data_IF_674679707206
#
_entry.id   IF_674679707206
#
_cell.length_a   1.000
_cell.length_b   1.000
_cell.length_c   1.000
_cell.angle_alpha   90.00
_cell.angle_beta   90.00
_cell.angle_gamma   90.00
#
_symmetry.space_group_name_H-M   'P 1'
#
loop_
_entity.id
_entity.type
_entity.pdbx_description
1 polymer ?
#
# COMPACT_ATOMS: atom_id res chain seq x y z
N UNK A 1 -7.38 11.57 -15.97
CA UNK A 1 -5.85 11.10 -16.02
C UNK A 1 -5.23 12.43 -16.42
N UNK A 2 -4.17 12.71 -15.50
CA UNK A 2 -3.47 14.23 -15.10
C UNK A 2 -3.36 14.85 -16.78
N UNK A 3 -2.91 14.25 -17.01
CA UNK A 3 -2.74 14.95 -18.74
C UNK A 3 -4.36 15.49 -19.67
N UNK A 4 -5.75 14.55 -19.29
CA UNK A 4 -6.80 15.15 -19.40
C UNK A 4 -6.95 16.47 -18.61
N UNK A 5 -6.60 16.58 -17.31
CA UNK A 5 -7.11 17.27 -16.10
C UNK A 5 -6.32 18.61 -16.59
N UNK A 6 -4.98 18.60 -17.05
CA UNK A 6 -4.18 19.42 -17.20
C UNK A 6 -5.00 20.00 -18.65
N UNK A 7 -5.30 19.53 -19.55
CA UNK A 7 -5.70 19.82 -21.19
C UNK A 7 -4.31 19.54 -21.83
N UNK A 8 -3.37 18.98 -21.59
CA UNK A 8 -2.00 18.50 -21.83
C UNK A 8 -1.74 16.81 -22.58
N UNK A 9 -0.93 16.83 -23.66
CA UNK A 9 -0.43 15.43 -23.94
C UNK A 9 0.38 14.44 -22.92
N UNK A 10 0.15 13.81 -22.61
CA UNK A 10 0.87 12.65 -22.22
C UNK A 10 2.41 13.06 -22.10
N UNK A 11 2.92 13.07 -23.53
CA UNK A 11 4.27 13.34 -23.90
C UNK A 11 4.70 15.51 -22.82
N UNK A 12 3.62 15.80 -23.03
CA UNK A 12 3.87 17.36 -22.50
C UNK A 12 3.91 16.82 -20.97
N UNK A 13 3.22 16.46 -20.31
CA UNK A 13 3.61 16.26 -18.89
C UNK A 13 4.27 15.68 -18.48
N UNK A 14 4.99 14.80 -19.09
CA UNK A 14 6.42 13.45 -18.73
C UNK A 14 7.39 15.24 -18.96
N UNK A 15 7.68 15.59 -19.94
CA UNK A 15 8.46 16.50 -20.27
C UNK A 15 8.95 17.55 -19.29
N UNK A 16 7.59 17.64 -18.84
CA UNK A 16 7.12 18.98 -17.70
C UNK A 16 7.73 18.53 -16.19
N UNK A 17 7.54 17.25 -15.95
CA UNK A 17 8.06 16.29 -15.19
C UNK A 17 9.56 16.29 -15.07
N UNK A 18 10.05 15.78 -15.77
CA UNK A 18 11.47 15.86 -16.33
C UNK A 18 12.47 17.01 -16.19
N UNK A 19 11.67 18.01 -16.87
CA UNK A 19 12.28 19.24 -16.09
C UNK A 19 12.66 19.58 -15.26
N UNK A 20 11.30 19.58 -14.35
CA UNK A 20 10.99 19.69 -13.11
C UNK A 20 11.53 19.19 -11.91
N UNK A 21 11.81 17.91 -11.94
CA UNK A 21 12.67 17.36 -11.28
C UNK A 21 14.32 16.86 -11.55
N UNK A 22 14.56 17.21 -12.53
CA UNK A 22 16.04 16.97 -13.59
C UNK A 22 16.40 15.72 -13.55
N UNK A 23 14.90 15.02 -14.05
CA UNK A 23 15.47 13.15 -14.05
C UNK A 23 14.72 12.80 -14.74
N UNK A 24 15.03 11.49 -15.59
CA UNK A 24 14.65 10.89 -16.64
C UNK A 24 13.06 10.75 -15.72
N UNK A 25 11.94 10.49 -16.26
CA UNK A 25 10.67 9.59 -15.99
C UNK A 25 10.40 8.22 -16.79
N UNK A 26 10.09 7.45 -15.99
CA UNK A 26 9.45 5.51 -15.82
C UNK A 26 8.09 5.83 -15.49
N UNK A 27 7.63 6.03 -16.63
CA UNK A 27 5.97 5.69 -17.06
C UNK A 27 5.74 4.66 -16.83
N UNK A 28 4.72 3.95 -15.61
CA UNK A 28 4.02 2.45 -15.85
C UNK A 28 2.92 2.17 -15.63
N UNK A 29 2.37 1.04 -16.22
CA UNK A 29 0.49 1.19 -16.61
C UNK A 29 0.24 1.29 -17.82
N UNK A 30 -1.33 0.81 -17.95
CA UNK A 30 -1.53 1.00 -19.22
C UNK A 30 -3.04 2.60 -19.60
N UNK A 31 -3.39 3.02 -18.20
CA UNK A 31 -4.11 3.83 -18.47
C UNK A 31 -4.06 4.21 -16.99
N UNK A 32 -6.06 4.43 -16.60
CA UNK A 32 -6.42 4.47 -15.14
C UNK A 32 -5.54 3.51 -14.48
N UNK A 33 -5.16 3.95 -13.56
CA UNK A 33 -4.33 2.94 -12.73
C UNK A 33 -5.60 2.23 -11.57
N UNK A 34 -6.04 0.86 -11.55
CA UNK A 34 -6.53 0.29 -10.70
C UNK A 34 -6.36 0.31 -9.26
N UNK A 35 -5.13 0.68 -8.98
CA UNK A 35 -4.85 1.14 -7.35
C UNK A 35 -4.44 2.59 -7.67
N UNK A 36 -4.94 3.14 -6.31
CA UNK A 36 -5.07 4.54 -6.39
C UNK A 36 -3.30 4.95 -5.96
N UNK A 37 -2.63 5.14 -5.14
CA UNK A 37 -1.40 6.20 -5.32
C UNK A 37 -0.14 4.80 -5.31
N UNK A 38 0.67 5.24 -6.78
CA UNK A 38 1.61 4.76 -6.99
C UNK A 38 2.52 4.28 -5.66
N UNK A 39 2.72 5.12 -4.58
CA UNK A 39 3.65 4.88 -3.57
C UNK A 39 2.73 3.90 -2.56
N UNK A 40 1.46 3.29 -2.63
CA UNK A 40 1.09 2.26 -2.43
C UNK A 40 1.20 1.10 -2.75
N UNK A 41 2.00 1.10 -4.04
CA UNK A 41 2.39 -0.53 -4.60
C UNK A 41 3.86 -0.59 -5.18
N UNK A 42 4.64 0.55 -5.35
CA UNK A 42 5.82 1.21 -6.04
C UNK A 42 6.90 1.74 -4.75
N UNK A 43 8.26 1.51 -4.55
CA UNK A 43 9.34 2.11 -3.76
C UNK A 43 10.29 1.93 -4.05
N UNK A 44 10.91 3.24 -4.63
CA UNK A 44 12.29 3.33 -5.02
C UNK A 44 13.01 2.53 -3.89
N UNK A 45 14.10 1.97 -4.22
CA UNK A 45 15.23 1.29 -2.68
C UNK A 45 16.41 2.58 -2.53
N UNK A 46 16.66 3.54 -3.92
CA UNK A 46 17.70 3.66 -4.04
C UNK A 46 18.66 2.91 -5.28
N UNK A 47 19.79 3.72 -6.00
CA UNK A 47 20.13 2.82 -6.82
C UNK A 47 19.36 2.68 -8.03
N UNK A 48 19.67 1.59 -8.74
CA UNK A 48 19.17 0.77 -9.58
C UNK A 48 17.61 -0.08 -9.29
N UNK A 49 17.34 -0.39 -7.92
CA UNK A 49 16.50 -0.96 -7.27
C UNK A 49 15.28 -0.42 -7.03
N UNK A 50 14.19 -1.28 -6.84
CA UNK A 50 12.66 -0.83 -6.91
C UNK A 50 11.79 -1.95 -6.27
N UNK A 51 11.45 -2.07 -4.73
CA UNK A 51 10.01 -2.70 -4.53
C UNK A 51 9.23 -2.59 -5.44
N UNK A 52 8.45 -3.69 -5.87
CA UNK A 52 6.72 -3.69 -6.43
C UNK A 52 6.14 -4.65 -5.78
N UNK A 53 5.15 -3.97 -5.09
CA UNK A 53 3.40 -4.90 -4.69
C UNK A 53 3.46 -6.15 -5.33
N UNK A 54 3.52 -7.57 -4.60
CA UNK A 54 2.90 -8.82 -5.54
C UNK A 54 1.44 -8.97 -4.50
N UNK A 55 0.53 -8.84 -5.49
CA UNK A 55 -1.15 -9.04 -5.15
C UNK A 55 -1.54 -10.56 -5.14
N UNK A 56 -0.39 -11.52 -5.69
CA UNK A 56 -0.84 -12.69 -6.38
C UNK A 56 -0.44 -13.39 -4.65
N UNK A 57 1.04 -13.03 -4.40
CA UNK A 57 1.55 -13.40 -3.35
C UNK A 57 1.10 -13.20 -1.98
N UNK A 58 0.62 -12.05 -2.11
CA UNK A 58 -0.05 -11.61 -0.27
C UNK A 58 -1.67 -12.54 -0.77
N UNK A 59 -2.80 -12.80 -1.73
CA UNK A 59 -3.52 -13.10 -1.84
C UNK A 59 -2.99 -14.60 -1.85
N UNK A 60 -2.08 -15.66 -1.99
CA UNK A 60 -2.12 -17.20 -1.48
C UNK A 60 -1.15 -17.27 -0.06
N UNK A 61 -0.67 -15.97 0.37
CA UNK A 61 -0.25 -16.18 1.89
C UNK A 61 -1.38 -15.96 2.83
N UNK A 62 -2.66 -15.09 2.47
CA UNK A 62 -4.12 -15.05 3.02
C UNK A 62 -4.83 -16.08 2.82
N UNK A 63 -4.98 -17.12 1.51
CA UNK A 63 -5.46 -18.11 1.49
C UNK A 63 -5.19 -19.06 2.43
N UNK A 64 -3.80 -19.07 2.40
CA UNK A 64 -3.00 -20.07 3.16
C UNK A 64 -3.78 -19.84 5.03
N UNK A 65 -3.61 -18.72 5.18
CA UNK A 65 -4.20 -18.60 6.82
C UNK A 65 -5.48 -18.51 6.58
N UNK A 66 -6.35 -18.51 5.86
CA UNK A 66 -7.39 -18.70 6.19
C UNK A 66 -7.82 -20.64 5.90
N UNK A 67 -6.79 -21.15 6.09
CA UNK A 67 -7.13 -23.09 5.35
C UNK A 67 -6.38 -23.34 6.75
N UNK A 68 -5.67 -22.61 7.35
CA UNK A 68 -4.44 -22.98 8.71
C UNK A 68 -4.92 -22.72 9.64
N UNK A 69 -5.40 -21.42 9.55
CA UNK A 69 -6.22 -21.05 11.47
C UNK A 69 -7.32 -19.71 10.94
N UNK A 70 -8.37 -20.48 10.54
CA UNK A 70 -9.53 -19.58 10.14
C UNK A 70 -9.98 -18.48 11.38
N UNK A 71 -9.71 -19.04 12.41
CA UNK A 71 -9.99 -18.48 13.50
C UNK A 71 -9.38 -16.86 13.80
N UNK A 72 -7.87 -17.34 13.56
CA UNK A 72 -7.34 -16.36 13.54
C UNK A 72 -7.64 -14.82 12.27
N UNK A 73 -7.81 -15.42 10.99
CA UNK A 73 -8.06 -14.53 10.23
C UNK A 73 -9.49 -13.61 10.66
N UNK A 74 -10.35 -14.75 11.28
CA UNK A 74 -11.79 -13.60 11.87
C UNK A 74 -11.85 -12.60 12.65
N UNK A 75 -10.72 -13.25 14.09
CA UNK A 75 -10.17 -12.23 14.67
C UNK A 75 -9.17 -10.90 14.33
N UNK A 76 -8.56 -10.96 13.45
CA UNK A 76 -8.25 -9.75 12.64
C UNK A 76 -8.91 -9.07 12.07
N UNK A 77 -10.19 -9.75 11.50
CA UNK A 77 -10.85 -8.72 10.81
C UNK A 77 -12.07 -8.40 12.00
N UNK A 78 -12.07 -8.57 12.59
CA UNK A 78 -12.78 -8.27 14.00
C UNK A 78 -12.49 -7.31 14.96
N UNK A 79 -10.83 -7.44 14.76
CA UNK A 79 -10.00 -6.18 15.47
C UNK A 79 -10.03 -5.09 14.82
N UNK A 80 -10.10 -5.42 13.28
CA UNK A 80 -10.29 -3.63 12.21
C UNK A 80 -11.44 -3.29 12.26
N UNK A 81 -12.46 -3.78 13.08
CA UNK A 81 -13.86 -3.55 13.03
C UNK A 81 -14.07 -2.94 14.21
N UNK A 82 -13.79 -3.02 15.57
CA UNK A 82 -13.37 -2.84 16.85
C UNK A 82 -12.70 -1.86 17.04
N UNK A 83 -11.14 -2.00 16.36
CA UNK A 83 -10.61 -0.64 16.50
C UNK A 83 -10.64 0.67 15.59
N UNK A 84 -11.89 0.69 14.73
CA UNK A 84 -11.98 1.81 13.52
C UNK A 84 -12.21 3.09 14.11
N UNK A 85 -12.81 3.26 15.60
CA UNK A 85 -12.73 4.58 15.66
C UNK A 85 -11.78 4.89 16.99
N UNK A 86 -10.60 3.82 16.91
CA UNK A 86 -10.12 3.91 18.43
C UNK A 86 -10.36 3.00 19.55
N UNK A 87 -11.36 2.81 19.64
CA UNK A 87 -12.48 2.10 20.75
C UNK A 87 -13.35 1.54 20.55
N UNK A 88 -13.01 0.04 21.06
CA UNK A 88 -14.06 -1.01 20.69
C UNK A 88 -16.00 -0.37 21.16
N UNK A 89 -16.52 0.52 21.87
CA UNK A 89 -17.48 0.14 22.18
C UNK A 89 -18.26 1.85 21.42
N UNK A 90 -17.12 2.46 20.46
CA UNK A 90 -17.66 3.14 19.19
C UNK A 90 -18.44 2.96 18.31
N UNK A 91 -19.14 2.22 18.64
CA UNK A 91 -20.22 1.88 17.02
C UNK A 91 -20.08 2.50 16.07
N UNK A 92 -20.52 3.97 16.00
CA UNK A 92 -20.82 5.36 14.91
C UNK A 92 -20.48 6.55 15.70
N UNK A 93 -20.00 7.67 14.83
CA UNK A 93 -19.65 8.66 15.13
C UNK A 93 -20.25 9.96 13.73
N UNK A 94 -21.01 11.43 14.55
CA UNK A 94 -21.61 11.90 14.00
C UNK A 94 -20.83 13.16 13.84
N UNK A 95 -20.92 13.32 12.07
CA UNK A 95 -19.58 14.66 12.41
C UNK A 95 -20.95 15.84 12.36
N UNK A 96 -20.19 17.08 12.61
CA UNK A 96 -20.68 18.54 12.65
C UNK A 96 -21.60 18.74 11.73
N UNK A 97 -22.19 18.17 10.90
CA UNK A 97 -22.92 18.49 10.21
C UNK A 97 -24.53 17.21 9.53
N UNK A 98 -24.20 16.53 11.12
CA UNK A 98 -25.19 15.42 11.63
C UNK A 98 -24.72 13.85 10.41
N UNK A 99 -23.34 14.61 9.50
CA UNK A 99 -23.64 12.96 8.72
C UNK A 99 -23.04 11.61 9.97
N UNK A 100 -23.82 10.69 9.49
CA UNK A 100 -23.13 9.76 10.41
C UNK A 100 -22.18 8.82 9.75
N UNK A 101 -20.91 8.18 10.23
CA UNK A 101 -19.96 7.26 9.98
C UNK A 101 -20.53 6.11 11.27
N UNK A 102 -20.57 4.93 10.83
CA UNK A 102 -20.67 3.42 11.09
C UNK A 102 -19.53 2.74 11.10
N UNK A 103 -19.50 1.86 12.32
CA UNK A 103 -18.30 1.06 12.04
C UNK A 103 -18.39 0.33 10.85
N UNK A 104 -17.51 -0.16 9.81
CA UNK A 104 -16.91 -1.23 8.84
C UNK A 104 -17.75 -2.76 9.38
N UNK A 105 -18.19 -3.29 8.62
CA UNK A 105 -18.60 -4.92 8.59
C UNK A 105 -17.40 -5.44 7.52
N UNK A 106 -16.78 -6.10 8.38
CA UNK A 106 -15.76 -6.52 7.04
C UNK A 106 -15.21 -7.62 7.88
N UNK A 107 -15.95 -8.49 8.92
CA UNK A 107 -16.03 -9.90 8.88
C UNK A 107 -16.55 -11.00 7.86
N UNK A 108 -15.42 -11.98 7.84
CA UNK A 108 -15.35 -12.47 6.53
C UNK A 108 -15.16 -12.39 4.98
N UNK A 109 -14.79 -10.94 5.05
CA UNK A 109 -14.25 -9.92 3.61
C UNK A 109 -12.46 -10.95 3.06
N UNK A 110 -11.82 -11.64 3.87
CA UNK A 110 -10.55 -11.65 3.21
C UNK A 110 -10.72 -12.73 2.20
N UNK A 111 -11.29 -13.65 2.36
CA UNK A 111 -11.56 -13.80 0.74
C UNK A 111 -12.15 -12.83 -0.84
N UNK A 112 -12.99 -12.23 -0.22
CA UNK A 112 -13.30 -11.09 -1.37
C UNK A 112 -11.74 -10.56 -1.55
N UNK A 113 -11.40 -10.24 -0.73
CA UNK A 113 -9.86 -9.33 -0.88
C UNK A 113 -9.06 -10.03 -1.49
N UNK A 114 -8.64 -11.57 -1.38
CA UNK A 114 -8.11 -12.44 -2.21
C UNK A 114 -8.37 -12.37 -3.31
N UNK A 115 -9.48 -12.96 -3.93
CA UNK A 115 -10.12 -12.44 -5.15
C UNK A 115 -10.04 -10.85 -5.97
N UNK A 116 -10.03 -10.14 -5.23
CA UNK A 116 -9.88 -9.11 -6.12
C UNK A 116 -8.15 -8.71 -6.00
N UNK A 117 -7.45 -9.02 -4.90
CA UNK A 117 -6.22 -9.30 -5.24
C UNK A 117 -5.65 -9.83 -6.46
N UNK A 118 -6.33 -10.89 -6.99
CA UNK A 118 -6.13 -11.72 -8.11
C UNK A 118 -6.21 -11.40 -9.24
N UNK A 119 -7.45 -9.92 -8.97
CA UNK A 119 -8.01 -9.51 -9.91
C UNK A 119 -6.47 -8.43 -10.66
N UNK A 120 -6.08 -7.61 -9.97
CA UNK A 120 -5.28 -6.92 -10.13
C UNK A 120 -3.46 -7.18 -10.05
N UNK A 121 -3.55 -8.61 -10.28
CA UNK A 121 -2.28 -8.93 -10.28
C UNK A 121 -1.30 -8.59 -11.47
N UNK A 122 -1.89 -9.11 -12.04
CA UNK A 122 -1.62 -8.69 -13.85
C UNK A 122 -1.20 -7.39 -14.00
N UNK A 123 -1.63 -6.37 -13.76
CA UNK A 123 -1.36 -5.20 -13.39
C UNK A 123 -0.22 -4.99 -12.98
N UNK A 124 0.49 -5.53 -11.64
CA UNK A 124 1.40 -5.11 -11.33
C UNK A 124 1.82 -5.87 -11.48
N UNK A 125 2.14 -7.18 -12.42
CA UNK A 125 3.27 -7.83 -12.86
C UNK A 125 3.32 -6.98 -13.95
N UNK A 126 2.69 -6.36 -14.83
CA UNK A 126 3.19 -5.39 -15.59
C UNK A 126 3.76 -4.21 -15.29
N UNK A 127 3.71 -3.48 -14.52
CA UNK A 127 4.12 -2.38 -13.49
C UNK A 127 5.86 -3.07 -13.57
N UNK A 128 6.09 -3.96 -12.50
CA UNK A 128 7.35 -4.42 -12.40
C UNK A 128 7.92 -5.13 -13.69
N UNK A 129 7.10 -5.72 -14.78
CA UNK A 129 7.83 -5.62 -16.71
C UNK A 129 8.55 -4.22 -16.85
N UNK A 130 7.52 -3.11 -16.72
CA UNK A 130 7.80 -1.90 -17.30
C UNK A 130 9.24 -1.28 -16.72
N UNK A 131 9.47 -1.24 -15.52
CA UNK A 131 10.19 -0.68 -14.16
C UNK A 131 11.69 -1.26 -14.52
N UNK A 132 11.53 -3.00 -14.35
CA UNK A 132 12.82 -3.36 -15.43
C UNK A 132 13.33 -3.18 -16.71
N UNK A 133 12.32 -3.09 -17.63
CA UNK A 133 12.44 -2.80 -19.29
C UNK A 133 13.13 -1.43 -18.84
N UNK A 134 12.60 -0.54 -18.18
CA UNK A 134 13.56 0.70 -17.68
C UNK A 134 15.04 0.67 -17.02
N UNK A 135 15.42 -0.66 -16.90
CA UNK A 135 16.70 -0.80 -16.64
C UNK A 135 17.11 -0.95 -14.98
N UNK A 136 16.21 -0.87 -14.26
CA UNK A 136 16.02 -0.74 -12.93
C UNK A 136 15.97 -2.62 -12.21
N UNK A 137 16.02 -2.87 -11.42
CA UNK A 137 15.89 -4.32 -10.37
C UNK A 137 14.74 -4.34 -9.96
N UNK A 138 13.98 -5.45 -9.87
CA UNK A 138 12.59 -5.39 -9.25
C UNK A 138 12.64 -6.53 -8.66
N UNK A 139 12.31 -6.13 -6.94
CA UNK A 139 12.31 -6.94 -5.92
C UNK A 139 10.64 -6.73 -5.94
N UNK A 140 9.68 -8.31 -5.78
CA UNK A 140 8.42 -8.52 -5.20
C UNK A 140 8.32 -8.10 -3.74
N UNK A 141 7.19 -7.54 -3.61
CA UNK A 141 6.71 -7.22 -1.92
C UNK A 141 5.82 -7.85 -1.61
N UNK A 142 5.01 -9.20 -0.80
CA UNK A 142 3.59 -9.16 -1.09
C UNK A 142 2.44 -8.05 -0.52
N UNK A 143 1.23 -8.31 -0.97
CA UNK A 143 0.17 -7.09 -0.90
C UNK A 143 -1.00 -7.97 -0.33
N UNK A 144 -1.69 -7.55 0.18
CA UNK A 144 -3.08 -7.50 -0.30
C UNK A 144 -3.91 -6.50 -0.42
N UNK A 145 -4.40 -6.41 -2.19
CA UNK A 145 -4.82 -5.65 -2.33
C UNK A 145 -6.58 -5.73 -2.29
N UNK A 146 -7.46 -5.26 -1.81
CA UNK A 146 -9.14 -4.89 -1.61
C UNK A 146 -9.82 -4.78 -2.92
N UNK A 147 -10.54 -5.20 -2.97
CA UNK A 147 -11.62 -4.19 -4.23
C UNK A 147 -11.83 -2.85 -3.61
N UNK A 148 -10.81 -2.09 -4.34
CA UNK A 148 -11.38 -0.66 -4.80
C UNK A 148 -12.08 0.17 -5.26
N UNK A 149 -13.63 -0.56 -5.40
CA UNK A 149 -14.45 0.15 -6.26
C UNK A 149 -15.54 0.41 -5.16
N UNK A 150 -15.28 2.25 -5.54
CA UNK A 150 -16.32 2.94 -4.34
C UNK A 150 -17.49 2.14 -4.25
N UNK A 151 -18.13 1.51 -3.43
CA UNK A 151 -19.45 1.76 -2.63
C UNK A 151 -19.89 2.49 -1.92
N UNK A 152 -21.22 2.99 -2.22
CA UNK A 152 -22.27 3.98 -1.66
C UNK A 152 -23.06 3.14 -0.72
N UNK A 153 -23.17 3.57 0.47
CA UNK A 153 -24.33 3.36 1.37
C UNK A 153 -25.24 3.95 1.62
N UNK A 154 -26.94 3.57 1.22
CA UNK A 154 -27.78 4.14 1.83
C UNK A 154 -28.06 5.74 1.13
N UNK A 155 -27.12 6.05 2.14
CA UNK A 155 -27.13 7.82 2.24
C UNK A 155 -26.27 7.99 0.96
N UNK A 156 -26.07 7.08 -0.05
CA UNK A 156 -25.16 7.74 -0.99
C UNK A 156 -23.75 8.03 -0.93
N UNK A 157 -23.10 7.72 0.55
CA UNK A 157 -21.95 7.97 0.91
C UNK A 157 -20.92 6.68 0.91
N UNK A 158 -19.37 7.06 0.75
CA UNK A 158 -18.63 6.04 0.03
C UNK A 158 -18.73 5.56 1.25
N UNK A 159 -18.52 3.99 1.29
CA UNK A 159 -18.29 2.90 1.99
C UNK A 159 -17.18 2.90 2.20
N UNK A 160 -16.66 2.68 3.83
CA UNK A 160 -14.83 2.20 4.19
C UNK A 160 -14.62 0.93 3.27
N UNK A 161 -13.60 0.58 3.06
CA UNK A 161 -13.32 -0.55 2.27
C UNK A 161 -12.51 -1.80 3.03
N UNK A 162 -12.36 -2.93 2.98
CA UNK A 162 -11.59 -3.90 3.47
C UNK A 162 -9.71 -3.15 3.71
N UNK A 163 -8.94 -3.19 4.73
CA UNK A 163 -7.94 -3.07 4.75
C UNK A 163 -6.87 -3.57 3.57
N UNK A 164 -6.42 -2.49 2.86
CA UNK A 164 -5.26 -2.50 2.53
C UNK A 164 -3.91 -2.62 2.44
N UNK A 165 -3.55 -4.16 2.69
CA UNK A 165 -2.47 -4.88 3.54
C UNK A 165 -1.39 -4.20 2.51
N UNK A 166 -0.76 -2.77 2.23
CA UNK A 166 0.13 -2.24 1.53
C UNK A 166 1.82 -2.26 2.24
N UNK A 167 2.68 -3.31 2.05
CA UNK A 167 3.65 -4.12 2.97
C UNK A 167 5.23 -2.82 1.52
N UNK A 168 4.67 -2.12 0.80
CA UNK A 168 5.26 -1.17 0.18
C UNK A 168 5.20 -0.06 0.46
N UNK A 169 3.59 0.26 0.93
CA UNK A 169 4.13 1.98 1.51
C UNK A 169 4.88 2.22 2.55
N UNK A 170 6.06 1.81 2.30
CA UNK A 170 7.05 2.15 3.79
C UNK A 170 7.55 3.43 3.65
N UNK A 171 8.53 3.79 4.95
CA UNK A 171 9.30 4.71 4.96
C UNK A 171 11.09 4.12 5.10
N UNK A 172 11.47 4.73 4.05
CA UNK A 172 12.91 4.19 4.31
C UNK A 172 13.69 5.17 4.44
N UNK A 173 15.11 4.97 5.68
CA UNK A 173 15.95 5.55 6.14
C UNK A 173 17.53 4.82 5.98
N UNK A 174 18.10 6.09 5.40
CA UNK A 174 19.54 5.46 5.86
C UNK A 174 20.36 6.22 6.80
N UNK A 175 20.64 6.12 7.83
CA UNK A 175 21.86 6.56 8.77
C UNK A 175 23.05 5.52 8.89
N UNK A 176 24.52 6.57 8.99
CA UNK A 176 25.76 5.69 9.34
C UNK A 176 26.10 4.91 8.39
N UNK A 177 25.14 4.43 7.29
CA UNK A 177 25.54 3.59 6.02
C UNK A 177 24.07 2.71 6.67
N UNK A 178 23.67 2.28 7.76
CA UNK A 178 22.73 1.55 8.01
C UNK A 178 21.38 1.67 7.05
N UNK A 179 20.67 0.66 6.66
CA UNK A 179 19.42 0.87 6.14
C UNK A 179 18.65 0.36 6.47
N UNK A 180 17.21 1.51 7.05
CA UNK A 180 16.35 0.42 7.76
C UNK A 180 14.89 1.30 7.18
N UNK A 181 14.27 -0.01 7.36
CA UNK A 181 12.66 -0.03 7.01
C UNK A 181 11.84 0.14 8.16
N UNK A 182 11.05 1.05 7.79
CA UNK A 182 9.88 1.42 8.69
C UNK A 182 8.83 1.02 8.20
N UNK A 183 8.17 -0.44 8.96
CA UNK A 183 7.16 -1.37 8.13
C UNK A 183 5.87 -1.22 8.92
N UNK A 184 4.98 -1.30 7.69
CA UNK A 184 3.95 -1.16 8.88
C UNK A 184 3.26 -2.14 9.02
N UNK A 185 2.29 -2.50 10.11
CA UNK A 185 2.07 -3.76 10.55
C UNK A 185 0.41 -3.45 11.34
N UNK A 186 -0.47 -4.57 9.97
CA UNK A 186 -1.64 -4.56 10.25
C UNK A 186 -2.71 -5.86 11.09
N UNK A 187 -1.53 -6.83 11.46
CA UNK A 187 -2.26 -8.01 12.24
C UNK A 187 -2.67 -9.10 11.99
N UNK A 188 -2.67 -8.89 10.36
CA UNK A 188 -2.66 -10.49 10.09
C UNK A 188 -1.43 -11.13 9.96
N UNK A 189 -0.79 -11.82 11.10
CA UNK A 189 0.60 -12.35 11.15
C UNK A 189 0.94 -12.71 9.88
N UNK A 190 0.38 -13.86 8.93
CA UNK A 190 1.46 -14.54 8.54
C UNK A 190 1.60 -13.40 6.84
N UNK A 191 0.85 -12.76 6.91
CA UNK A 191 1.22 -11.57 5.69
C UNK A 191 2.41 -10.41 6.26
N UNK A 192 1.82 -9.99 7.61
CA UNK A 192 2.92 -9.52 8.11
C UNK A 192 4.47 -9.79 8.47
N UNK A 193 4.83 -11.08 8.46
CA UNK A 193 5.84 -11.79 8.92
C UNK A 193 6.14 -11.92 7.24
N UNK A 194 5.40 -12.70 6.55
CA UNK A 194 6.22 -12.34 5.28
C UNK A 194 6.95 -11.43 4.39
N UNK A 195 6.04 -10.11 4.72
CA UNK A 195 6.45 -8.99 4.31
C UNK A 195 7.77 -8.06 5.46
N UNK A 196 7.97 -8.95 6.38
CA UNK A 196 9.22 -8.33 7.45
C UNK A 196 9.90 -9.47 6.88
N UNK A 197 10.29 -10.52 6.43
CA UNK A 197 10.70 -11.63 6.35
C UNK A 197 11.28 -11.21 5.20
N UNK A 198 10.83 -10.76 3.85
CA UNK A 198 11.25 -10.08 2.62
C UNK A 198 11.69 -9.17 2.48
N UNK A 199 11.50 -7.57 3.37
CA UNK A 199 12.47 -6.56 3.99
C UNK A 199 13.92 -6.95 4.58
N UNK A 200 13.58 -8.45 5.29
CA UNK A 200 15.13 -8.22 5.69
C UNK A 200 16.18 -9.07 4.58
N UNK A 201 15.55 -10.06 3.77
CA UNK A 201 15.93 -10.43 2.34
C UNK A 201 16.84 -9.54 1.87
N UNK A 202 15.94 -8.35 1.62
CA UNK A 202 16.96 -7.12 0.71
C UNK A 202 17.95 -6.33 1.69
N UNK A 203 18.53 -6.80 2.56
CA UNK A 203 19.45 -6.03 3.02
C UNK A 203 18.73 -5.27 4.10
N UNK A 204 17.67 -4.52 4.30
CA UNK A 204 17.04 -3.70 5.24
C UNK A 204 17.07 -4.31 7.02
N UNK A 205 17.41 -3.49 7.93
CA UNK A 205 17.08 -3.45 8.77
C UNK A 205 15.81 -3.20 9.34
N UNK A 206 14.72 -4.23 9.91
CA UNK A 206 13.00 -4.07 9.53
C UNK A 206 12.90 -3.60 10.83
N UNK A 207 12.05 -2.29 11.11
CA UNK A 207 11.59 -1.37 12.26
C UNK A 207 9.95 -1.59 12.01
N UNK A 208 9.22 -2.62 12.67
CA UNK A 208 7.64 -3.34 12.64
C UNK A 208 6.75 -1.93 13.17
N UNK A 209 5.73 -1.03 12.54
CA UNK A 209 5.02 -0.10 12.93
C UNK A 209 3.64 -0.94 13.01
N UNK A 210 2.95 -0.94 14.65
CA UNK A 210 1.89 -2.00 14.98
C UNK A 210 0.81 -0.57 14.22
N UNK A 211 -0.41 -0.60 14.33
CA UNK A 211 -1.42 -0.07 14.38
C UNK A 211 -2.30 -0.01 13.17
N UNK A 212 -1.61 0.27 11.44
CA UNK A 212 -1.62 0.26 10.26
C UNK A 212 -3.49 -0.09 10.03
N UNK A 213 -3.87 -1.12 10.35
CA UNK A 213 -5.10 -1.83 9.97
C UNK A 213 -6.52 -0.40 9.54
N UNK A 214 -6.51 0.31 10.16
CA UNK A 214 -7.27 1.84 10.58
C UNK A 214 -6.91 2.43 9.30
N UNK A 215 -6.01 3.09 9.30
CA UNK A 215 -5.71 4.01 7.97
C UNK A 215 -5.30 3.18 6.65
N UNK A 216 -5.22 1.76 6.56
CA UNK A 216 -5.58 1.12 5.71
C UNK A 216 -7.09 0.70 5.06
N UNK A 217 -8.00 1.44 6.07
CA UNK A 217 -9.41 1.17 5.36
C UNK A 217 -9.69 2.34 5.07
N UNK A 218 -8.68 3.43 4.83
CA UNK A 218 -9.32 4.26 4.25
C UNK A 218 -8.22 5.16 3.25
N UNK A 219 -7.32 3.71 2.70
CA UNK A 219 -6.79 3.78 1.21
C UNK A 219 -5.52 4.20 1.99
N UNK A 220 -4.44 4.07 3.29
CA UNK A 220 -3.78 4.94 3.46
C UNK A 220 -2.62 4.19 4.27
N UNK A 221 -1.07 4.43 4.10
CA UNK A 221 -0.41 3.70 4.93
C UNK A 221 0.67 3.99 5.47
N UNK A 222 1.80 3.77 6.26
CA UNK A 222 2.90 4.68 6.90
C UNK A 222 3.47 5.71 6.00
N UNK A 223 3.82 5.41 4.65
CA UNK A 223 3.99 6.85 3.71
C UNK A 223 3.12 7.58 3.56
N UNK A 224 2.00 7.23 3.73
CA UNK A 224 0.99 8.28 3.60
C UNK A 224 0.82 9.25 4.05
N UNK A 225 1.59 8.70 5.91
CA UNK A 225 1.38 9.61 6.61
C UNK A 225 2.31 10.52 7.33
N UNK A 226 3.23 10.72 6.23
CA UNK A 226 4.79 10.96 6.20
C UNK A 226 5.31 11.98 5.29
N UNK A 227 5.84 13.08 5.57
CA UNK A 227 6.85 13.73 4.89
C UNK A 227 8.28 14.23 4.99
N UNK A 228 8.74 13.88 4.16
CA UNK A 228 10.48 13.91 4.19
C UNK A 228 10.07 15.65 3.24
N UNK A 229 11.11 16.51 5.10
CA UNK A 229 11.24 17.96 4.98
C UNK A 229 12.51 18.06 4.26
N UNK A 230 13.39 17.43 4.89
CA UNK A 230 14.58 17.90 4.09
C UNK A 230 15.39 16.51 4.62
N UNK A 231 16.58 16.12 3.40
CA UNK A 231 17.86 14.84 3.33
C UNK A 231 19.02 15.78 4.00
N UNK A 232 19.88 14.96 4.59
CA UNK A 232 21.07 15.38 5.36
C UNK A 232 21.60 15.41 3.69
N UNK A 233 23.06 15.95 3.55
CA UNK A 233 23.45 16.09 2.57
C UNK A 233 24.52 14.92 2.41
N UNK A 234 24.64 13.51 1.46
CA UNK A 234 25.40 12.78 1.74
C UNK A 234 26.63 12.88 2.31
N UNK A 235 26.91 11.83 3.33
CA UNK A 235 28.57 11.90 3.78
C UNK A 235 29.97 11.85 2.88
N UNK A 236 30.50 12.89 2.08
CA UNK A 236 31.39 12.58 1.46
C UNK A 236 32.21 11.30 1.64
N UNK A 237 32.22 10.04 0.50
CA UNK A 237 32.82 8.90 0.98
C UNK A 237 33.98 9.01 0.90
N UNK A 238 34.72 9.03 2.00
CA UNK A 238 36.66 8.76 2.12
C UNK A 238 37.29 7.86 1.64
#
# INVERSE_FOLDING_TARGET
>A
MNAEFLGETASQVQSRLEKTFGRPLVVVGKGKQAIGHLDLVVTPLGGKRVAVADSRWGATVARQAMTVDPTAVRAFESACEKMFFGHPDIDQLNDRKGHRIDRPKIVDHTETAIQASLKVADELDMIAGQISQAGYEVFRIPSLVPDLTPRLNSSGKEMVHYPFLSYSNVLLETRNGRQTVYLPQYGLAPLDDAAAQRWRELGFDVNEIPGFATSSMYGGALRCSTKVLMRGAPALAE
#
